data_IF_679280510442
#
_entry.id   IF_679280510442
#
_cell.length_a   1.000
_cell.length_b   1.000
_cell.length_c   1.000
_cell.angle_alpha   90.00
_cell.angle_beta   90.00
_cell.angle_gamma   90.00
#
_symmetry.space_group_name_H-M   'P 1'
#
loop_
_entity.id
_entity.type
_entity.pdbx_description
1 polymer ?
#
# COMPACT_ATOMS: atom_id res chain seq x y z
N UNK A 1 -30.54 3.25 -14.07
CA UNK A 1 -30.98 4.22 -13.14
C UNK A 1 -29.38 4.57 -13.14
N UNK A 2 -29.10 6.03 -13.34
CA UNK A 2 -27.57 6.55 -13.95
C UNK A 2 -27.15 6.37 -12.08
N UNK A 3 -26.00 6.01 -12.20
CA UNK A 3 -25.43 6.26 -11.00
C UNK A 3 -24.52 7.36 -11.13
N UNK A 4 -24.92 8.24 -10.05
CA UNK A 4 -24.44 9.78 -9.95
C UNK A 4 -22.96 9.83 -9.77
N UNK A 5 -22.22 10.56 -10.37
CA UNK A 5 -21.19 11.03 -10.45
C UNK A 5 -20.97 11.45 -8.98
N UNK A 6 -19.70 11.24 -8.06
CA UNK A 6 -19.72 12.06 -6.66
C UNK A 6 -19.90 13.70 -7.21
N UNK A 7 -20.32 14.28 -6.81
CA UNK A 7 -19.91 15.60 -6.89
C UNK A 7 -18.73 16.12 -6.67
N UNK A 8 -17.72 17.24 -7.64
CA UNK A 8 -16.79 17.46 -7.58
C UNK A 8 -15.93 17.95 -5.63
N UNK A 9 -17.01 18.16 -4.86
CA UNK A 9 -16.34 18.85 -4.06
C UNK A 9 -15.97 17.25 -3.22
N UNK A 10 -16.51 16.22 -2.77
CA UNK A 10 -16.45 14.85 -2.33
C UNK A 10 -15.40 14.15 -2.99
N UNK A 11 -14.77 14.60 -4.09
CA UNK A 11 -13.54 14.13 -4.95
C UNK A 11 -12.00 14.79 -4.05
N UNK A 12 -12.69 16.44 -3.69
CA UNK A 12 -11.56 17.06 -3.17
C UNK A 12 -11.49 17.04 -1.88
N UNK A 13 -12.68 16.58 -0.94
CA UNK A 13 -12.25 16.28 0.08
C UNK A 13 -11.67 15.21 0.51
N UNK A 14 -11.67 14.10 -0.03
CA UNK A 14 -11.68 12.69 -0.19
C UNK A 14 -9.61 12.45 -0.73
N UNK A 15 -9.38 13.60 -2.16
CA UNK A 15 -7.79 13.54 -2.27
C UNK A 15 -7.04 14.55 -1.12
N UNK A 16 -7.83 15.49 -0.48
CA UNK A 16 -7.33 16.17 0.56
C UNK A 16 -7.15 15.04 2.05
N UNK A 17 -8.08 14.42 2.18
CA UNK A 17 -7.64 13.43 3.59
C UNK A 17 -6.81 12.37 3.05
N UNK A 18 -6.99 12.18 2.09
CA UNK A 18 -5.66 10.79 1.59
C UNK A 18 -4.62 11.52 1.71
N UNK A 19 -4.23 13.13 1.22
CA UNK A 19 -2.78 13.67 1.17
C UNK A 19 -2.67 13.89 2.94
N UNK A 20 -3.76 13.87 3.60
CA UNK A 20 -3.50 14.62 5.38
C UNK A 20 -3.39 12.79 5.78
N UNK A 21 -3.80 11.87 5.46
CA UNK A 21 -3.51 10.54 6.15
C UNK A 21 -2.37 10.27 5.55
N UNK A 22 -1.43 10.25 4.33
CA UNK A 22 0.14 9.73 4.00
C UNK A 22 0.93 11.16 4.38
N UNK A 23 0.40 12.35 4.51
CA UNK A 23 1.55 13.40 5.45
C UNK A 23 1.45 12.73 7.30
N UNK A 24 0.51 12.29 7.56
CA UNK A 24 0.58 11.69 9.30
C UNK A 24 1.19 10.62 9.04
N UNK A 25 1.00 9.44 8.15
CA UNK A 25 1.79 8.47 7.76
C UNK A 25 3.50 8.71 7.45
N UNK A 26 3.88 9.10 6.83
CA UNK A 26 5.34 9.66 6.53
C UNK A 26 5.70 10.11 8.04
N UNK A 27 4.94 11.02 8.56
CA UNK A 27 5.33 11.93 9.82
C UNK A 27 5.37 10.54 11.34
N UNK A 28 4.70 9.57 10.94
CA UNK A 28 4.69 8.55 11.99
C UNK A 28 6.01 7.47 11.71
N UNK A 29 6.16 7.11 10.30
CA UNK A 29 7.09 6.40 10.29
C UNK A 29 8.68 7.37 10.31
N UNK A 30 8.80 8.66 9.73
CA UNK A 30 9.77 9.91 10.65
C UNK A 30 9.99 9.79 12.01
N UNK A 31 9.14 9.62 13.06
CA UNK A 31 9.15 9.36 13.94
C UNK A 31 10.11 7.79 14.39
N UNK A 32 9.65 7.35 14.15
CA UNK A 32 9.93 5.69 14.26
C UNK A 32 11.32 5.56 13.66
N UNK A 33 11.76 6.66 12.17
CA UNK A 33 12.94 6.47 12.03
C UNK A 33 14.03 7.52 12.97
N UNK A 34 13.49 8.58 14.00
CA UNK A 34 14.82 9.18 14.43
C UNK A 34 16.00 8.57 14.89
N UNK A 35 15.88 7.57 15.89
CA UNK A 35 16.70 6.84 16.99
C UNK A 35 17.86 6.79 15.83
N UNK A 36 18.00 6.38 14.71
CA UNK A 36 19.34 6.10 14.02
C UNK A 36 20.00 6.89 12.69
N UNK A 37 18.91 8.15 12.64
CA UNK A 37 19.55 9.17 11.84
C UNK A 37 20.35 9.74 12.30
N UNK A 38 21.08 9.59 13.52
CA UNK A 38 22.22 10.12 14.24
C UNK A 38 23.29 9.31 13.62
N UNK A 39 23.14 8.32 13.49
CA UNK A 39 24.76 7.27 12.86
C UNK A 39 25.51 7.28 11.47
N UNK A 40 24.66 8.84 10.69
CA UNK A 40 24.95 9.36 9.18
C UNK A 40 26.68 9.39 8.85
N UNK A 41 27.30 8.89 9.98
CA UNK A 41 28.79 9.82 10.33
C UNK A 41 30.16 8.35 9.64
N UNK A 42 29.35 7.07 9.27
CA UNK A 42 30.91 6.62 8.85
C UNK A 42 31.38 5.83 7.30
N UNK A 43 31.95 6.39 6.78
CA UNK A 43 32.71 5.73 5.31
C UNK A 43 33.08 4.23 5.13
N UNK A 44 33.21 3.92 3.83
CA UNK A 44 34.10 2.59 3.77
C UNK A 44 33.31 1.47 3.64
N UNK A 45 32.79 0.67 2.94
CA UNK A 45 32.11 -0.71 2.21
C UNK A 45 31.41 -0.88 3.83
N UNK A 46 31.40 -1.09 5.16
CA UNK A 46 30.27 -0.51 5.83
C UNK A 46 28.70 -0.24 5.58
N UNK A 47 29.45 1.06 4.42
CA UNK A 47 27.97 2.21 3.96
C UNK A 47 27.36 1.15 3.09
N UNK A 48 27.54 -0.15 2.40
CA UNK A 48 26.60 -0.36 1.33
C UNK A 48 25.92 -1.34 2.03
N UNK A 49 26.79 -2.26 2.85
CA UNK A 49 25.87 -3.30 3.89
C UNK A 49 25.12 -2.35 4.58
N UNK A 50 25.11 -1.47 5.72
CA UNK A 50 24.29 -0.80 6.09
C UNK A 50 22.93 0.18 5.00
N UNK A 51 23.55 0.86 4.43
CA UNK A 51 22.66 1.01 3.20
C UNK A 51 21.66 -0.09 2.89
N UNK A 52 21.81 -1.33 2.41
CA UNK A 52 21.43 -2.20 2.30
C UNK A 52 20.54 -2.95 3.63
N UNK A 53 20.63 -2.73 4.67
CA UNK A 53 20.37 -2.96 6.06
C UNK A 53 18.98 -1.82 6.26
N UNK A 54 19.49 -0.89 5.81
CA UNK A 54 18.43 0.28 6.30
C UNK A 54 17.53 0.22 5.34
N UNK A 55 17.43 -0.48 3.77
CA UNK A 55 16.65 -0.25 2.77
C UNK A 55 15.72 -1.66 3.47
N UNK A 56 16.45 -2.73 3.46
CA UNK A 56 15.64 -3.73 4.34
C UNK A 56 14.45 -2.95 5.32
N UNK A 57 15.63 -2.86 6.47
CA UNK A 57 14.46 -2.14 7.80
C UNK A 57 13.30 -1.22 7.11
N UNK A 58 13.71 -0.28 6.23
CA UNK A 58 12.26 0.32 6.02
C UNK A 58 11.42 -0.17 5.14
N UNK A 59 11.82 -1.28 4.04
CA UNK A 59 10.53 -1.61 3.40
C UNK A 59 10.29 -2.79 4.77
N UNK A 60 10.51 -3.66 5.79
CA UNK A 60 9.68 -4.15 6.67
C UNK A 60 9.00 -3.39 7.51
N UNK A 61 9.44 -2.32 7.74
CA UNK A 61 8.87 -1.28 8.86
C UNK A 61 7.79 -1.01 7.76
N UNK A 62 7.26 -0.37 6.68
CA UNK A 62 6.56 -0.45 6.08
C UNK A 62 5.34 -0.99 6.05
N UNK A 63 5.78 -2.20 5.25
CA UNK A 63 4.64 -3.39 5.51
C UNK A 63 4.53 -3.53 6.51
N UNK A 64 5.07 -3.76 7.82
CA UNK A 64 4.36 -3.78 9.40
C UNK A 64 3.12 -2.83 9.59
N UNK A 65 3.44 -1.15 8.97
CA UNK A 65 2.90 -0.42 9.32
C UNK A 65 1.20 -0.93 8.40
N UNK A 66 1.69 -0.64 7.06
CA UNK A 66 0.68 -0.93 6.05
C UNK A 66 -0.39 -2.42 6.36
N UNK A 67 0.12 -3.31 6.89
CA UNK A 67 -0.91 -4.46 7.06
C UNK A 67 -1.13 -4.84 8.67
N UNK A 68 -0.58 -3.63 9.46
CA UNK A 68 -1.25 -3.25 11.14
C UNK A 68 -0.58 -4.58 11.40
N UNK A 69 0.96 -4.76 11.44
CA UNK A 69 1.45 -6.09 12.27
C UNK A 69 2.31 -5.59 13.10
N UNK A 70 1.68 -6.31 14.49
CA UNK A 70 2.98 -5.85 15.93
C UNK A 70 3.98 -6.79 15.78
N UNK A 71 3.79 -8.20 15.63
CA UNK A 71 4.56 -8.30 15.85
C UNK A 71 5.70 -9.12 14.22
N UNK A 72 6.84 -8.22 13.77
CA UNK A 72 7.96 -8.57 12.54
C UNK A 72 7.31 -10.17 12.19
N UNK A 73 8.08 -11.48 12.80
CA UNK A 73 7.82 -12.69 12.82
C UNK A 73 6.59 -13.03 12.24
N UNK A 74 5.42 -12.30 11.99
CA UNK A 74 4.32 -12.64 11.17
C UNK A 74 4.17 -12.00 10.23
N UNK A 75 4.59 -11.29 9.82
CA UNK A 75 4.72 -10.80 8.60
C UNK A 75 5.42 -11.52 7.39
N UNK A 76 5.41 -12.68 7.52
CA UNK A 76 5.81 -13.20 6.26
C UNK A 76 4.31 -13.80 5.99
N UNK A 77 3.73 -14.39 6.77
CA UNK A 77 2.38 -15.04 6.51
C UNK A 77 1.29 -14.17 6.26
N UNK A 78 1.09 -12.50 6.89
CA UNK A 78 0.31 -11.87 6.77
C UNK A 78 0.89 -11.35 5.15
N UNK A 79 1.92 -11.01 4.64
CA UNK A 79 2.29 -10.85 3.33
C UNK A 79 1.88 -12.34 2.03
N UNK A 80 1.77 -13.25 2.54
CA UNK A 80 1.61 -14.65 1.83
C UNK A 80 0.13 -14.25 1.63
N UNK A 81 -0.90 -13.94 2.59
CA UNK A 81 -2.27 -13.82 2.54
C UNK A 81 -3.26 -12.64 1.55
N UNK A 82 -1.76 -11.74 1.73
CA UNK A 82 -2.10 -10.43 0.92
C UNK A 82 -2.05 -10.78 -0.46
N UNK A 83 -0.85 -11.96 -0.67
CA UNK A 83 -0.74 -11.72 -1.88
C UNK A 83 -1.86 -12.76 -3.03
N UNK A 84 -2.00 -14.20 -2.10
CA UNK A 84 -3.11 -14.98 -2.26
C UNK A 84 -4.44 -14.05 -2.66
N UNK A 85 -5.09 -13.43 -1.35
CA UNK A 85 -6.34 -12.51 -1.50
C UNK A 85 -5.71 -11.81 -3.27
N UNK A 86 -4.68 -11.22 -3.23
CA UNK A 86 -4.83 -10.39 -4.62
C UNK A 86 -4.74 -11.22 -6.24
N UNK A 87 -4.39 -12.29 -6.26
CA UNK A 87 -4.80 -13.22 -7.19
C UNK A 87 -6.20 -13.28 -7.12
N UNK A 88 -6.93 -13.43 -6.30
CA UNK A 88 -8.31 -13.81 -5.82
C UNK A 88 -8.97 -12.34 -6.60
N UNK A 89 -8.42 -11.14 -6.66
CA UNK A 89 -8.89 -9.86 -6.84
C UNK A 89 -8.77 -10.15 -8.44
N UNK A 90 -8.07 -10.54 -9.02
CA UNK A 90 -7.91 -10.71 -10.29
C UNK A 90 -8.68 -11.06 -11.14
N UNK A 91 -8.96 -12.42 -10.64
CA UNK A 91 -10.14 -13.38 -11.16
C UNK A 91 -11.45 -12.54 -11.28
N UNK A 92 -11.31 -12.27 -9.79
CA UNK A 92 -12.68 -11.59 -9.41
C UNK A 92 -13.46 -10.67 -10.66
N UNK A 93 -11.98 -9.55 -11.06
CA UNK A 93 -12.31 -8.59 -11.91
C UNK A 93 -12.56 -9.03 -13.01
N UNK A 94 -11.33 -10.27 -14.08
CA UNK A 94 -11.82 -11.03 -14.99
C UNK A 94 -13.26 -11.36 -15.04
N UNK A 95 -13.79 -12.38 -13.98
CA UNK A 95 -14.82 -12.74 -14.17
C UNK A 95 -16.24 -11.41 -14.37
N UNK A 96 -16.04 -10.16 -13.65
CA UNK A 96 -16.67 -9.42 -13.91
C UNK A 96 -16.62 -8.63 -15.76
N UNK A 97 -15.63 -8.41 -15.84
CA UNK A 97 -15.23 -8.20 -17.65
C UNK A 97 -15.91 -9.32 -18.22
N UNK A 98 -16.41 -10.32 -18.32
CA UNK A 98 -16.67 -11.26 -18.69
C UNK A 98 -18.57 -11.30 -18.55
N UNK A 99 -18.88 -10.95 -17.33
CA UNK A 99 -20.35 -10.24 -17.10
C UNK A 99 -20.97 -9.29 -18.04
N UNK A 100 -20.00 -8.17 -17.85
CA UNK A 100 -20.28 -7.10 -18.56
C UNK A 100 -20.02 -7.06 -19.82
N UNK A 101 -19.37 -8.02 -20.70
CA UNK A 101 -19.70 -8.18 -21.90
C UNK A 101 -20.55 -9.22 -22.63
N UNK A 102 -20.80 -9.90 -21.68
CA UNK A 102 -22.24 -10.74 -21.99
C UNK A 102 -23.88 -9.52 -21.84
N UNK A 103 -23.86 -9.03 -20.95
CA UNK A 103 -24.70 -8.07 -20.55
C UNK A 103 -25.12 -6.99 -21.80
N UNK A 104 -23.88 -6.38 -22.41
CA UNK A 104 -23.81 -5.90 -23.70
C UNK A 104 -24.36 -6.43 -24.64
N UNK A 105 -24.12 -7.77 -24.82
CA UNK A 105 -24.61 -8.58 -25.80
C UNK A 105 -26.19 -8.72 -25.78
N UNK A 106 -26.61 -8.91 -24.80
CA UNK A 106 -27.98 -9.21 -24.46
C UNK A 106 -28.68 -7.50 -24.67
N UNK A 107 -28.12 -6.36 -24.36
CA UNK A 107 -29.42 -5.72 -24.56
C UNK A 107 -28.95 -4.54 -25.85
N UNK A 108 -28.52 -5.82 -26.65
CA UNK A 108 -28.40 -5.13 -28.14
C UNK A 108 -29.13 -6.56 -29.09
N UNK A 109 -30.04 -7.14 -28.60
CA UNK A 109 -31.31 -7.82 -29.22
C UNK A 109 -32.16 -6.86 -28.79
#
# INVERSE_FOLDING_TARGET
>A
MLRSRPPQRELVTSQLEVGRLQRRAKAACKRLLHPFQEQRKLKDESGILERVGLICFDIVASCCYVLKVEDVGELPSCVEKARQLSQVSTTYQEFVKRIEKLLKQFDKR
#
